data_IF_889267130457
#
_entry.id   IF_889267130457
#
_cell.length_a   1.000
_cell.length_b   1.000
_cell.length_c   1.000
_cell.angle_alpha   90.00
_cell.angle_beta   90.00
_cell.angle_gamma   90.00
#
_symmetry.space_group_name_H-M   'P 1'
#
loop_
_entity.id
_entity.type
_entity.pdbx_description
1 polymer ?
#
# COMPACT_ATOMS: atom_id res chain seq x y z
N UNK A 1 7.69 21.68 24.61
CA UNK A 1 6.77 22.04 23.02
C UNK A 1 7.46 21.83 21.62
N UNK A 2 6.53 21.50 20.54
CA UNK A 2 6.89 20.41 19.75
C UNK A 2 7.67 22.32 18.61
N UNK A 3 8.39 22.50 18.06
CA UNK A 3 8.58 23.83 16.99
C UNK A 3 6.80 23.76 15.79
N UNK A 4 6.42 24.69 15.84
CA UNK A 4 5.51 24.83 14.77
C UNK A 4 5.97 24.95 13.30
N UNK A 5 5.48 24.15 12.45
CA UNK A 5 6.12 23.98 11.19
C UNK A 5 4.54 24.11 10.39
N UNK A 6 5.17 24.46 8.78
CA UNK A 6 4.20 24.92 8.16
C UNK A 6 4.13 24.44 6.75
N UNK A 7 3.31 24.05 6.19
CA UNK A 7 3.27 23.48 4.64
C UNK A 7 2.05 24.08 3.70
N UNK A 8 2.68 25.26 3.06
CA UNK A 8 1.52 26.92 2.42
C UNK A 8 0.89 26.58 3.47
N UNK A 9 -0.67 26.59 3.70
CA UNK A 9 -1.52 27.09 4.76
C UNK A 9 -1.37 26.28 6.11
N UNK A 10 -1.11 24.91 5.90
CA UNK A 10 -0.88 23.74 6.74
C UNK A 10 -0.13 24.21 7.68
N UNK A 11 -0.47 23.57 9.17
CA UNK A 11 0.01 23.99 10.19
C UNK A 11 0.33 22.76 11.06
N UNK A 12 1.88 22.16 11.29
CA UNK A 12 1.92 21.13 12.40
C UNK A 12 2.52 21.33 13.62
N UNK A 13 2.41 20.98 14.68
CA UNK A 13 2.41 20.87 16.42
C UNK A 13 1.92 22.06 16.80
N UNK A 14 0.75 22.83 16.21
CA UNK A 14 -0.20 23.33 16.84
C UNK A 14 -1.41 22.63 17.58
N UNK A 15 -2.84 22.70 18.11
CA UNK A 15 -4.11 22.15 18.03
C UNK A 15 -4.63 21.46 17.00
N UNK A 16 -4.06 21.80 16.09
CA UNK A 16 -4.91 21.22 14.64
C UNK A 16 -4.30 19.91 14.78
N UNK A 17 -4.92 18.84 13.79
CA UNK A 17 -4.71 17.95 13.18
C UNK A 17 -4.48 17.59 11.94
N UNK A 18 -3.38 18.05 11.36
CA UNK A 18 -3.41 17.04 9.66
C UNK A 18 -3.43 16.45 9.22
N UNK A 19 -4.33 15.91 8.51
CA UNK A 19 -4.09 14.49 7.32
C UNK A 19 -3.38 14.45 6.40
N UNK A 20 -2.20 13.94 6.26
CA UNK A 20 -1.49 13.30 4.98
C UNK A 20 -2.37 12.44 4.52
N UNK A 21 -3.16 12.48 3.42
CA UNK A 21 -3.75 11.03 2.77
C UNK A 21 -3.58 10.89 1.16
N UNK A 22 -3.78 9.88 0.52
CA UNK A 22 -4.47 9.13 -0.62
C UNK A 22 -3.73 8.53 -0.74
N UNK A 23 -3.92 7.72 -2.35
CA UNK A 23 -3.51 6.84 -3.03
C UNK A 23 -1.68 6.47 -2.76
N UNK A 24 -1.50 4.87 -2.21
CA UNK A 24 -0.39 4.81 -1.95
C UNK A 24 0.92 5.09 -3.05
N UNK A 25 0.47 4.72 -4.32
CA UNK A 25 1.46 4.84 -5.52
C UNK A 25 0.37 5.88 -6.58
N UNK A 26 0.56 6.72 -7.46
CA UNK A 26 -0.10 7.44 -8.75
C UNK A 26 -0.20 6.39 -9.31
N UNK A 27 -1.19 6.12 -9.79
CA UNK A 27 -1.84 5.31 -11.18
C UNK A 27 -2.57 5.89 -12.08
N UNK A 28 -2.90 7.14 -12.04
CA UNK A 28 -3.01 7.95 -12.67
C UNK A 28 -3.09 9.19 -12.97
N UNK A 29 -3.42 10.19 -13.98
CA UNK A 29 -3.97 11.42 -13.12
C UNK A 29 -5.39 11.78 -12.78
N UNK A 30 -6.60 11.08 -13.66
CA UNK A 30 -7.83 11.45 -13.53
C UNK A 30 -8.00 10.38 -11.79
N UNK A 31 -7.81 9.64 -11.48
CA UNK A 31 -7.65 8.80 -10.06
C UNK A 31 -6.84 9.81 -9.41
N UNK A 32 -5.88 10.52 -9.63
CA UNK A 32 -4.94 11.48 -8.34
C UNK A 32 -5.85 12.74 -8.13
N UNK A 33 -6.50 13.16 -9.47
CA UNK A 33 -7.60 14.74 -8.75
C UNK A 33 -8.89 13.90 -7.96
N UNK A 34 -9.64 12.81 -8.13
CA UNK A 34 -10.66 12.27 -8.02
C UNK A 34 -10.06 12.45 -6.64
N UNK A 35 -9.05 11.45 -6.10
CA UNK A 35 -9.03 10.94 -5.03
C UNK A 35 -8.19 12.00 -3.84
N UNK A 36 -7.97 13.05 -4.52
CA UNK A 36 -7.69 14.67 -3.98
C UNK A 36 -8.79 15.26 -3.29
N UNK A 37 -9.17 15.75 -4.70
CA UNK A 37 -10.89 16.34 -4.25
C UNK A 37 -11.68 15.62 -3.42
N UNK A 38 -11.63 14.55 -3.63
CA UNK A 38 -12.88 13.51 -2.37
C UNK A 38 -12.36 13.87 -1.01
N UNK A 39 -11.12 13.34 -0.44
CA UNK A 39 -10.27 13.32 0.77
C UNK A 39 -10.64 14.69 1.36
N UNK A 40 -9.97 15.86 0.16
CA UNK A 40 -10.25 17.25 0.84
C UNK A 40 -11.90 17.67 1.02
N UNK A 41 -12.65 17.56 0.20
CA UNK A 41 -13.72 17.62 0.62
C UNK A 41 -14.66 17.07 2.25
N UNK A 42 -14.24 15.29 2.16
CA UNK A 42 -14.09 14.89 3.65
C UNK A 42 -13.28 15.60 4.77
N UNK A 43 -12.46 16.39 4.29
CA UNK A 43 -11.56 16.89 5.54
C UNK A 43 -11.79 18.12 5.82
N UNK A 44 -12.53 18.53 4.80
CA UNK A 44 -13.14 20.09 4.97
C UNK A 44 -13.86 19.70 5.85
N UNK A 45 -15.76 19.06 5.83
CA UNK A 45 -16.70 18.65 5.76
C UNK A 45 -16.30 18.80 7.47
N UNK A 46 -15.38 17.42 8.05
CA UNK A 46 -15.12 17.34 9.41
C UNK A 46 -14.03 18.33 10.23
N UNK A 47 -13.62 19.37 9.64
CA UNK A 47 -12.63 20.57 10.00
C UNK A 47 -11.51 20.22 10.37
N UNK A 48 -11.00 19.08 9.26
CA UNK A 48 -9.31 19.13 9.61
C UNK A 48 -8.53 19.10 8.18
N UNK A 49 -7.55 20.02 8.88
CA UNK A 49 -6.37 20.25 7.20
C UNK A 49 -6.30 19.06 6.44
N UNK A 50 -5.65 19.01 5.62
CA UNK A 50 -5.48 17.92 4.40
C UNK A 50 -3.82 18.36 3.58
N UNK A 51 -3.06 17.96 3.62
CA UNK A 51 -1.96 17.20 2.40
C UNK A 51 -2.50 16.35 1.53
N UNK A 52 -2.37 16.27 0.33
CA UNK A 52 -2.50 15.41 -0.51
C UNK A 52 -1.00 14.54 -0.51
N UNK A 53 -0.89 12.84 -0.49
CA UNK A 53 0.18 11.84 -0.60
C UNK A 53 -0.07 11.27 -1.97
N UNK A 54 0.84 10.70 -2.99
CA UNK A 54 1.27 10.13 -3.83
C UNK A 54 2.30 9.84 -4.46
N UNK A 55 2.66 8.63 -3.98
CA UNK A 55 4.19 8.10 -4.43
C UNK A 55 3.81 8.20 -5.77
N UNK A 56 5.28 8.98 -6.65
CA UNK A 56 5.52 8.75 -8.02
C UNK A 56 6.15 7.52 -8.61
N UNK A 57 6.65 6.66 -7.64
CA UNK A 57 8.01 5.62 -7.34
C UNK A 57 7.75 4.68 -6.52
N UNK A 58 7.37 3.27 -6.01
CA UNK A 58 7.89 2.59 -4.96
C UNK A 58 8.92 1.57 -5.42
N UNK A 59 10.13 2.46 -4.72
CA UNK A 59 11.48 1.84 -5.64
C UNK A 59 12.20 0.37 -4.27
N UNK A 60 11.17 0.05 -3.85
CA UNK A 60 11.19 -1.13 -2.80
C UNK A 60 10.43 -2.32 -2.47
N UNK A 61 9.74 -2.22 -4.18
CA UNK A 61 9.03 -3.55 -4.64
C UNK A 61 9.81 -4.97 -4.50
N UNK A 62 8.96 -5.87 -3.54
CA UNK A 62 9.89 -7.17 -3.46
C UNK A 62 9.83 -7.76 -4.68
N UNK A 63 8.67 -8.03 -6.17
CA UNK A 63 9.45 -8.50 -7.04
C UNK A 63 9.40 -7.12 -8.19
N UNK A 64 10.34 -7.41 -9.12
CA UNK A 64 10.99 -6.35 -9.93
C UNK A 64 10.06 -6.38 -11.03
N UNK A 65 8.58 -7.40 -11.26
CA UNK A 65 7.45 -6.79 -12.22
C UNK A 65 6.81 -6.39 -11.93
N UNK A 66 6.61 -5.85 -10.31
CA UNK A 66 5.25 -5.08 -9.57
C UNK A 66 5.22 -3.65 -10.05
N UNK A 67 4.06 -3.07 -10.14
CA UNK A 67 3.70 -2.24 -10.66
C UNK A 67 4.50 -0.71 -9.61
N UNK A 68 5.37 0.22 -10.23
CA UNK A 68 6.09 1.33 -9.16
C UNK A 68 5.76 2.66 -9.78
N UNK A 69 4.76 2.40 -10.38
CA UNK A 69 3.86 4.05 -10.25
C UNK A 69 4.34 4.78 -11.99
N UNK A 70 4.47 6.06 -11.81
CA UNK A 70 4.72 6.71 -13.53
C UNK A 70 6.38 6.97 -12.99
N UNK A 71 6.98 7.67 -14.47
CA UNK A 71 8.12 7.84 -14.01
C UNK A 71 7.98 9.03 -13.19
N UNK A 72 8.80 9.26 -12.97
CA UNK A 72 9.26 10.60 -11.99
C UNK A 72 8.62 12.12 -12.77
N UNK A 73 8.99 12.33 -13.83
CA UNK A 73 8.39 13.91 -14.54
C UNK A 73 6.99 13.30 -14.76
N UNK A 74 6.60 12.43 -14.91
CA UNK A 74 5.17 12.16 -14.97
C UNK A 74 4.64 12.40 -13.54
N UNK A 75 4.69 11.75 -12.96
CA UNK A 75 4.67 11.86 -11.48
C UNK A 75 4.17 13.24 -10.90
N UNK A 76 5.80 14.13 -11.21
CA UNK A 76 5.61 15.22 -11.01
C UNK A 76 4.56 16.01 -11.72
N UNK A 77 4.14 16.04 -12.72
CA UNK A 77 3.30 16.64 -13.34
C UNK A 77 1.93 16.54 -12.89
N UNK A 78 1.29 15.03 -12.79
CA UNK A 78 0.38 14.40 -11.96
C UNK A 78 0.30 15.48 -10.58
N UNK A 79 1.10 15.50 -9.52
CA UNK A 79 1.22 15.93 -8.39
C UNK A 79 1.19 17.56 -8.52
N UNK A 80 1.81 18.10 -9.16
CA UNK A 80 1.77 19.69 -10.20
C UNK A 80 -0.42 20.19 -10.48
N UNK A 81 -0.77 19.20 -11.06
CA UNK A 81 -2.18 19.26 -11.00
C UNK A 81 -2.86 19.30 -10.06
N UNK A 82 -2.53 18.50 -9.24
CA UNK A 82 -3.38 18.20 -7.78
C UNK A 82 -3.13 19.63 -7.33
N UNK A 83 -1.74 20.00 -7.10
CA UNK A 83 -1.71 21.22 -6.13
C UNK A 83 -2.82 22.65 -7.01
N UNK A 84 -2.45 22.50 -8.17
CA UNK A 84 -2.86 23.84 -9.03
C UNK A 84 -4.51 23.90 -8.52
N UNK A 85 -5.35 22.46 -9.18
CA UNK A 85 -6.60 22.02 -9.99
C UNK A 85 -7.29 22.43 -8.44
N UNK A 86 -6.77 20.99 -7.49
CA UNK A 86 -7.43 20.89 -6.13
C UNK A 86 -7.26 21.78 -5.15
N UNK A 87 -6.32 22.39 -5.38
CA UNK A 87 -5.59 23.63 -4.37
C UNK A 87 -5.25 22.84 -2.87
N UNK A 88 -4.60 22.27 -2.86
CA UNK A 88 -4.09 21.44 -1.66
C UNK A 88 -2.28 20.91 -1.46
N UNK A 89 -1.84 21.36 -0.32
CA UNK A 89 -0.60 21.38 -0.42
C UNK A 89 -0.14 19.49 -0.85
N UNK A 90 0.99 19.17 -1.44
CA UNK A 90 1.19 17.63 -1.94
C UNK A 90 2.66 17.41 -1.40
N UNK A 91 2.43 15.91 -1.50
CA UNK A 91 4.24 15.33 -0.68
C UNK A 91 4.29 14.08 -1.88
N UNK A 92 5.26 13.93 -1.91
CA UNK A 92 5.60 12.51 -2.38
C UNK A 92 7.26 12.33 -1.62
N UNK A 93 7.29 11.02 -1.70
CA UNK A 93 8.71 9.88 -1.39
C UNK A 93 9.67 10.77 -2.75
N UNK A 94 10.99 10.76 -2.21
CA UNK A 94 11.79 10.62 -2.27
C UNK A 94 13.08 9.52 -2.14
N UNK A 95 14.05 9.02 -3.34
CA UNK A 95 14.66 8.01 -2.56
C UNK A 95 16.03 8.09 -3.31
N UNK A 96 16.52 8.83 -3.65
CA UNK A 96 18.09 9.27 -4.27
C UNK A 96 18.38 10.60 -4.22
N UNK A 97 19.54 11.36 -3.99
CA UNK A 97 19.64 12.59 -4.10
C UNK A 97 19.48 13.58 -4.90
N UNK A 98 19.88 13.03 -6.11
CA UNK A 98 19.39 13.48 -7.79
C UNK A 98 17.89 13.86 -7.84
N UNK A 99 16.85 13.43 -6.91
CA UNK A 99 15.58 13.40 -7.16
C UNK A 99 15.15 14.65 -6.33
N UNK A 100 15.74 15.01 -5.26
CA UNK A 100 15.51 16.12 -3.94
C UNK A 100 15.16 17.60 -4.56
N UNK A 101 16.14 17.90 -5.85
CA UNK A 101 15.94 19.14 -6.08
C UNK A 101 14.60 19.95 -7.38
N UNK A 102 14.74 18.36 -8.47
CA UNK A 102 13.01 18.54 -9.06
C UNK A 102 11.90 18.40 -8.05
N UNK A 103 11.87 17.25 -7.65
CA UNK A 103 10.90 17.03 -6.45
C UNK A 103 10.60 18.47 -5.71
N UNK A 104 11.42 19.21 -5.16
CA UNK A 104 11.01 20.12 -4.03
C UNK A 104 10.58 21.32 -5.33
N UNK A 105 10.75 21.35 -6.30
CA UNK A 105 10.36 22.61 -6.92
C UNK A 105 8.54 22.40 -7.08
N UNK A 106 8.71 21.69 -7.35
CA UNK A 106 6.88 20.74 -7.33
C UNK A 106 6.22 20.60 -5.94
N UNK A 107 6.76 19.98 -5.28
CA UNK A 107 5.97 19.31 -3.87
C UNK A 107 6.11 20.83 -2.75
N UNK A 108 5.40 20.33 -1.63
CA UNK A 108 5.50 21.41 -0.67
C UNK A 108 6.26 20.50 0.66
N UNK A 109 5.96 19.18 0.62
CA UNK A 109 7.03 18.28 1.97
C UNK A 109 7.25 17.02 1.00
N UNK A 110 8.55 16.77 0.80
CA UNK A 110 9.50 15.73 0.53
C UNK A 110 9.41 14.98 1.78
N UNK A 111 9.26 13.61 1.44
CA UNK A 111 9.21 12.13 2.32
C UNK A 111 10.41 11.57 2.10
N UNK A 112 11.00 11.74 3.17
CA UNK A 112 12.58 10.17 2.82
C UNK A 112 11.97 8.86 3.88
N UNK A 113 11.94 7.54 2.68
CA UNK A 113 11.18 6.68 3.39
C UNK A 113 12.35 6.03 4.49
N UNK A 114 11.36 4.81 5.32
CA UNK A 114 11.91 4.70 6.75
C UNK A 114 13.04 4.02 6.53
N UNK A 115 12.98 3.33 5.24
CA UNK A 115 14.15 2.24 4.84
C UNK A 115 15.30 3.51 4.56
N UNK A 116 15.23 4.33 4.20
CA UNK A 116 16.50 5.39 3.94
C UNK A 116 16.42 6.70 5.10
N UNK A 117 15.67 6.04 5.84
CA UNK A 117 15.79 7.40 6.96
C UNK A 117 17.22 7.87 7.74
N UNK A 118 18.36 6.66 7.34
CA UNK A 118 19.51 7.17 7.83
C UNK A 118 20.73 7.38 6.71
N UNK A 119 20.43 7.68 5.04
CA UNK A 119 21.16 7.69 4.61
C UNK A 119 21.69 9.15 4.29
N UNK A 120 22.87 9.75 4.81
CA UNK A 120 23.14 10.76 3.98
C UNK A 120 22.79 11.78 3.13
N UNK A 121 23.46 11.58 2.37
CA UNK A 121 23.40 12.32 1.25
C UNK A 121 21.84 12.57 0.81
N UNK A 122 21.23 11.31 0.76
CA UNK A 122 19.59 11.43 0.73
C UNK A 122 18.98 12.59 1.72
N UNK A 123 19.81 12.81 2.78
CA UNK A 123 18.80 13.58 3.86
C UNK A 123 19.71 15.56 3.84
N UNK A 124 20.89 15.19 3.80
CA UNK A 124 21.72 16.94 3.12
C UNK A 124 20.46 16.94 1.58
N UNK A 125 20.41 16.32 0.76
CA UNK A 125 19.93 16.59 -0.78
C UNK A 125 18.64 17.10 -0.40
N UNK A 126 17.92 16.42 0.38
CA UNK A 126 16.12 16.79 0.77
C UNK A 126 16.80 17.95 1.77
N UNK A 127 17.21 18.45 2.48
CA UNK A 127 17.02 19.63 3.82
C UNK A 127 17.72 20.75 2.31
N UNK A 128 18.51 20.76 1.61
CA UNK A 128 19.26 21.70 0.40
C UNK A 128 17.94 22.39 -0.10
N UNK A 129 16.97 21.85 -0.62
CA UNK A 129 15.42 22.53 -1.43
C UNK A 129 15.05 23.10 0.02
N UNK A 130 15.37 23.81 0.92
CA UNK A 130 14.67 24.23 1.67
C UNK A 130 13.31 24.14 1.98
N UNK A 131 12.80 22.94 1.69
CA UNK A 131 11.22 22.50 1.83
C UNK A 131 10.90 21.84 3.00
N UNK A 132 10.01 21.42 3.45
CA UNK A 132 9.52 20.57 4.26
C UNK A 132 9.87 19.15 4.29
N UNK A 133 10.75 18.87 5.44
CA UNK A 133 11.36 17.34 4.86
C UNK A 133 10.61 16.57 5.97
N UNK A 134 9.88 15.76 6.03
CA UNK A 134 9.20 14.15 6.58
C UNK A 134 10.02 13.24 6.40
N UNK A 135 10.71 12.81 8.30
CA UNK A 135 11.40 11.19 7.96
C UNK A 135 10.68 10.48 8.73
N UNK A 136 10.28 9.11 7.43
CA UNK A 136 9.64 8.43 8.11
C UNK A 136 10.79 7.31 9.29
N UNK A 137 10.88 7.32 10.58
CA UNK A 137 11.17 6.54 11.45
C UNK A 137 11.59 4.88 10.89
N UNK A 138 12.61 4.31 10.60
CA UNK A 138 13.10 2.99 10.22
C UNK A 138 12.27 1.83 11.37
N UNK A 139 11.90 1.32 10.71
CA UNK A 139 11.23 0.16 12.02
C UNK A 139 11.97 -0.38 12.56
N UNK A 140 13.88 -0.44 12.01
CA UNK A 140 15.00 -0.90 13.18
C UNK A 140 15.66 0.35 13.89
N UNK A 141 15.08 1.55 13.88
CA UNK A 141 15.26 2.50 14.44
C UNK A 141 15.07 2.62 16.18
N UNK A 142 15.57 2.89 16.95
CA UNK A 142 14.77 3.29 18.24
C UNK A 142 14.33 5.22 18.22
N UNK A 143 13.36 5.31 18.69
CA UNK A 143 12.29 6.92 18.20
C UNK A 143 13.71 7.64 18.69
N UNK A 144 14.29 7.85 19.94
CA UNK A 144 15.60 8.96 20.59
C UNK A 144 16.81 9.49 19.39
N UNK A 145 16.91 7.94 18.40
CA UNK A 145 17.72 8.26 17.39
C UNK A 145 17.48 9.09 16.33
N UNK A 146 16.36 9.30 16.16
CA UNK A 146 15.66 9.69 15.17
C UNK A 146 16.44 11.47 15.25
N UNK A 147 17.36 11.79 16.18
CA UNK A 147 18.03 13.05 16.15
C UNK A 147 19.12 13.45 15.32
N UNK A 148 19.49 12.00 14.68
CA UNK A 148 20.91 12.05 13.82
C UNK A 148 20.40 12.19 12.79
N UNK A 149 18.94 12.15 12.27
CA UNK A 149 18.84 12.17 10.68
C UNK A 149 17.81 13.50 10.82
N UNK A 150 17.55 14.36 12.04
CA UNK A 150 17.42 16.04 11.89
C UNK A 150 18.30 16.82 11.96
N UNK A 151 19.88 15.90 12.61
CA UNK A 151 21.20 16.83 12.80
C UNK A 151 21.56 17.06 11.19
N UNK A 152 21.26 15.65 10.38
CA UNK A 152 21.75 15.82 8.71
C UNK A 152 21.20 16.87 7.62
N UNK A 153 19.63 16.95 8.27
CA UNK A 153 18.71 18.13 7.75
C UNK A 153 19.13 19.13 7.77
N UNK A 154 19.62 19.56 9.28
CA UNK A 154 20.16 21.07 10.25
C UNK A 154 21.29 21.37 9.35
N UNK A 155 21.79 20.27 9.59
CA UNK A 155 23.31 21.05 8.78
C UNK A 155 23.15 21.63 7.71
N UNK A 156 22.24 21.66 6.85
CA UNK A 156 21.68 22.50 5.48
C UNK A 156 21.65 23.47 5.75
N UNK A 157 21.04 23.88 6.97
CA UNK A 157 20.28 25.42 7.37
C UNK A 157 18.68 25.17 7.62
N UNK A 158 18.06 23.74 7.27
CA UNK A 158 16.91 23.83 6.96
C UNK A 158 16.11 23.24 8.11
N UNK A 159 15.29 23.79 9.25
CA UNK A 159 14.15 23.43 10.48
C UNK A 159 13.50 22.89 10.10
N UNK A 160 12.87 23.02 9.11
CA UNK A 160 11.43 22.64 8.54
C UNK A 160 11.48 20.61 8.50
N UNK A 161 11.38 19.87 9.47
CA UNK A 161 11.19 18.69 9.51
C UNK A 161 10.18 18.81 10.52
N UNK A 162 9.15 17.15 9.96
CA UNK A 162 8.13 16.41 10.41
C UNK A 162 9.41 14.55 10.74
N UNK A 163 8.54 14.36 11.70
CA UNK A 163 8.95 13.04 12.06
C UNK A 163 7.84 12.11 11.93
N UNK A 164 7.98 11.42 11.31
CA UNK A 164 6.64 10.15 11.15
C UNK A 164 6.95 8.57 12.00
N UNK A 165 6.34 8.50 12.83
CA UNK A 165 6.10 7.08 13.39
C UNK A 165 5.90 5.95 12.46
N UNK A 166 5.81 4.79 12.47
CA UNK A 166 5.23 3.84 11.41
C UNK A 166 5.70 2.30 12.38
N UNK A 167 5.88 2.56 13.24
CA UNK A 167 6.16 1.03 13.97
C UNK A 167 7.56 0.58 14.36
N UNK A 168 7.84 -0.40 14.81
CA UNK A 168 8.90 -0.95 15.23
C UNK A 168 8.95 -2.19 14.67
N UNK A 169 10.34 -3.36 14.20
CA UNK A 169 10.44 -5.24 13.80
C UNK A 169 12.19 -4.99 14.19
N UNK A 170 12.37 -6.40 14.70
CA UNK A 170 13.24 -6.69 15.05
C UNK A 170 13.07 -7.86 14.56
N UNK A 171 13.05 -8.60 13.29
CA UNK A 171 12.81 -9.78 13.29
C UNK A 171 11.30 -10.26 13.67
N UNK A 172 10.91 -9.77 14.03
CA UNK A 172 9.20 -9.83 14.97
C UNK A 172 8.23 -9.20 14.08
N UNK A 173 7.16 -9.39 14.33
CA UNK A 173 5.81 -8.73 14.02
C UNK A 173 6.19 -7.55 14.19
N UNK A 174 5.50 -6.39 13.31
CA UNK A 174 5.42 -5.18 13.78
C UNK A 174 4.88 -4.74 14.91
N UNK A 175 5.30 -3.97 15.89
CA UNK A 175 4.99 -3.42 16.99
C UNK A 175 4.69 -1.49 17.00
N UNK A 176 3.27 -1.12 16.67
CA UNK A 176 3.18 -0.06 17.35
C UNK A 176 3.27 0.33 18.47
N UNK A 177 4.42 0.80 19.11
CA UNK A 177 4.51 1.58 20.35
C UNK A 177 4.23 3.09 20.72
N UNK A 178 3.26 3.17 21.18
CA UNK A 178 2.83 4.77 21.16
C UNK A 178 3.50 5.88 21.76
N UNK A 179 4.50 5.29 22.91
CA UNK A 179 5.51 6.30 23.81
C UNK A 179 6.20 6.52 22.91
N UNK A 180 6.60 5.98 21.59
CA UNK A 180 7.62 6.58 20.65
C UNK A 180 7.43 7.93 20.52
N UNK A 181 5.86 8.47 20.43
CA UNK A 181 5.64 9.94 19.79
C UNK A 181 5.73 10.58 21.01
N UNK A 182 5.89 10.78 22.31
CA UNK A 182 6.60 11.80 22.88
C UNK A 182 7.75 11.65 22.85
N UNK A 183 8.60 10.56 23.09
CA UNK A 183 10.06 10.56 22.79
C UNK A 183 10.87 11.50 21.56
N UNK A 184 9.97 11.10 20.47
CA UNK A 184 10.53 11.92 19.01
C UNK A 184 10.18 13.13 19.25
N UNK A 185 8.72 13.56 19.87
CA UNK A 185 8.39 15.03 20.21
C UNK A 185 9.34 15.74 21.12
N UNK A 186 10.25 15.00 21.94
CA UNK A 186 11.32 15.39 22.94
C UNK A 186 12.28 16.19 22.06
N UNK A 187 12.51 15.50 20.63
CA UNK A 187 13.59 16.10 19.73
C UNK A 187 13.43 17.58 19.59
N UNK A 188 11.59 18.18 19.62
CA UNK A 188 11.57 19.54 19.16
C UNK A 188 11.15 19.29 17.85
N UNK A 189 10.61 18.28 17.28
CA UNK A 189 9.92 18.60 15.86
C UNK A 189 7.92 17.86 16.20
N UNK A 190 7.40 18.49 15.30
CA UNK A 190 6.10 17.74 15.45
C UNK A 190 6.18 15.69 14.92
N UNK A 191 5.29 15.71 15.64
CA UNK A 191 5.25 13.99 15.00
C UNK A 191 4.08 13.50 14.22
N UNK A 192 4.27 12.85 13.08
CA UNK A 192 3.20 12.24 12.23
C UNK A 192 3.00 11.11 12.80
N UNK A 193 2.05 10.48 12.94
CA UNK A 193 1.53 9.04 13.03
C UNK A 193 1.13 8.35 11.65
N UNK A 194 2.20 7.07 11.19
CA UNK A 194 1.56 6.30 10.32
C UNK A 194 0.70 5.21 10.09
N UNK A 195 -0.60 5.54 10.37
CA UNK A 195 -1.54 4.40 11.27
C UNK A 195 -1.49 3.76 9.34
N UNK A 196 -1.19 3.22 8.18
CA UNK A 196 -1.54 2.31 7.45
C UNK A 196 -0.36 2.19 7.25
N UNK A 197 1.43 2.17 7.33
CA UNK A 197 2.25 1.79 7.65
C UNK A 197 1.90 0.98 9.21
N UNK A 198 1.80 1.36 9.61
CA UNK A 198 1.72 0.50 11.65
C UNK A 198 0.84 -1.17 11.42
N UNK A 199 0.13 -0.83 10.52
CA UNK A 199 -1.42 -2.36 10.43
C UNK A 199 -0.33 -2.86 9.80
N UNK A 200 1.00 -2.71 8.59
CA UNK A 200 1.59 -3.58 8.02
C UNK A 200 1.99 -4.40 8.89
N UNK A 201 1.66 -5.78 8.20
CA UNK A 201 2.82 -6.95 8.40
C UNK A 201 4.23 -7.62 7.49
N UNK A 202 4.90 -7.34 8.18
CA UNK A 202 6.23 -6.85 7.25
C UNK A 202 6.38 -7.95 6.29
N UNK A 203 6.83 -7.64 4.97
CA UNK A 203 7.18 -8.55 3.94
C UNK A 203 8.06 -9.80 4.37
N UNK A 204 9.18 -9.27 5.22
CA UNK A 204 10.75 -9.97 5.88
C UNK A 204 10.38 -10.87 6.81
N UNK A 205 10.18 -12.09 6.62
CA UNK A 205 9.77 -12.97 6.97
C UNK A 205 7.94 -13.29 7.24
N UNK A 206 8.09 -14.43 6.45
CA UNK A 206 6.49 -15.13 6.75
C UNK A 206 6.03 -15.40 8.20
N UNK A 207 4.89 -14.52 8.23
CA UNK A 207 4.42 -14.78 9.46
C UNK A 207 3.34 -16.16 9.41
N UNK A 208 4.07 -17.35 9.57
CA UNK A 208 4.06 -18.59 9.61
C UNK A 208 2.52 -19.03 9.87
N UNK A 209 2.11 -18.39 10.55
CA UNK A 209 0.19 -18.38 10.72
C UNK A 209 -0.37 -17.70 9.87
N UNK A 210 -0.07 -16.99 8.68
CA UNK A 210 -1.05 -16.26 8.22
C UNK A 210 -1.52 -17.64 7.05
N UNK A 211 -2.75 -17.44 7.38
CA UNK A 211 -3.38 -18.85 6.27
C UNK A 211 -3.98 -17.99 4.65
N UNK A 212 -4.00 -19.42 4.12
CA UNK A 212 -4.33 -18.75 2.43
C UNK A 212 -5.58 -18.46 2.61
N UNK A 213 -6.77 -18.30 3.60
CA UNK A 213 -8.06 -17.53 3.15
C UNK A 213 -7.93 -16.27 3.06
N UNK A 214 -6.86 -15.98 4.14
CA UNK A 214 -6.60 -14.44 4.55
C UNK A 214 -6.09 -13.44 3.25
N UNK A 215 -5.47 -13.89 2.27
CA UNK A 215 -4.72 -14.01 1.05
C UNK A 215 -5.13 -13.89 -0.07
N UNK A 216 -6.12 -15.07 0.02
CA UNK A 216 -6.65 -15.41 -1.74
C UNK A 216 -7.52 -14.49 -2.30
N UNK A 217 -7.61 -14.20 -3.81
CA UNK A 217 -8.77 -13.82 -4.11
C UNK A 217 -10.00 -14.83 -4.00
N UNK A 218 -10.59 -14.11 -3.42
CA UNK A 218 -12.38 -15.22 -3.31
C UNK A 218 -13.04 -15.60 -4.98
N UNK A 219 -13.57 -16.61 -5.03
CA UNK A 219 -14.01 -16.85 -5.84
C UNK A 219 -14.94 -16.25 -6.94
N UNK A 220 -15.87 -15.22 -6.53
CA UNK A 220 -16.54 -14.01 -7.21
C UNK A 220 -15.74 -13.06 -7.67
N UNK A 221 -14.37 -13.44 -7.39
CA UNK A 221 -12.99 -12.02 -8.07
C UNK A 221 -12.46 -12.97 -9.45
N UNK A 222 -12.43 -14.46 -9.41
CA UNK A 222 -11.97 -14.84 -10.38
C UNK A 222 -12.46 -15.33 -11.50
N UNK A 223 -11.76 -15.61 -12.53
CA UNK A 223 -12.25 -16.39 -13.90
C UNK A 223 -12.93 -17.77 -13.73
N UNK A 224 -14.12 -18.09 -13.88
CA UNK A 224 -14.85 -19.21 -13.92
C UNK A 224 -15.39 -19.73 -15.18
N UNK A 225 -15.29 -20.82 -15.75
CA UNK A 225 -15.60 -21.77 -16.87
C UNK A 225 -15.98 -22.82 -16.76
N UNK A 226 -16.63 -23.48 -17.72
CA UNK A 226 -17.03 -24.89 -17.83
C UNK A 226 -16.07 -25.46 -18.73
N UNK A 227 -15.81 -26.86 -18.58
CA UNK A 227 -15.35 -27.62 -19.64
C UNK A 227 -15.41 -27.70 -21.16
N UNK A 228 -16.53 -26.93 -20.92
CA UNK A 228 -17.32 -27.30 -22.76
C UNK A 228 -17.17 -26.04 -22.92
N UNK A 229 -16.89 -24.93 -22.80
CA UNK A 229 -16.84 -23.65 -22.95
C UNK A 229 -15.78 -23.31 -23.89
N UNK A 230 -15.65 -22.23 -25.06
CA UNK A 230 -14.59 -22.14 -25.56
C UNK A 230 -13.73 -21.42 -25.02
N UNK A 231 -12.45 -21.22 -25.95
CA UNK A 231 -11.32 -20.65 -25.52
C UNK A 231 -11.28 -18.83 -25.55
N UNK A 232 -12.42 -18.56 -26.52
CA UNK A 232 -13.19 -17.32 -26.50
C UNK A 232 -13.77 -16.79 -25.08
N UNK A 233 -14.21 -17.48 -24.81
CA UNK A 233 -15.20 -17.47 -23.52
C UNK A 233 -14.28 -17.51 -22.11
N UNK A 234 -13.18 -18.28 -22.11
CA UNK A 234 -11.83 -17.96 -21.15
C UNK A 234 -11.22 -16.54 -21.51
N UNK A 235 -11.11 -16.31 -22.69
CA UNK A 235 -10.08 -14.62 -22.79
C UNK A 235 -11.29 -13.98 -22.04
N UNK A 236 -12.33 -13.65 -22.73
CA UNK A 236 -13.14 -12.61 -21.91
C UNK A 236 -13.72 -12.82 -20.22
N UNK A 237 -13.51 -13.85 -19.97
CA UNK A 237 -13.79 -13.82 -18.40
C UNK A 237 -12.43 -13.42 -17.56
N UNK A 238 -11.37 -14.36 -18.45
CA UNK A 238 -9.90 -13.52 -17.35
C UNK A 238 -9.74 -11.82 -17.73
N UNK A 239 -10.48 -11.40 -19.09
CA UNK A 239 -10.51 -9.83 -18.83
C UNK A 239 -11.15 -9.03 -18.13
N UNK A 240 -12.22 -9.65 -17.88
CA UNK A 240 -13.38 -9.44 -16.85
C UNK A 240 -12.91 -8.99 -15.05
N UNK A 241 -11.81 -10.21 -15.07
CA UNK A 241 -11.60 -10.88 -14.00
C UNK A 241 -9.69 -11.12 -13.67
N UNK A 242 -8.98 -9.74 -13.79
CA UNK A 242 -7.29 -10.36 -14.16
C UNK A 242 -6.62 -10.73 -13.51
N UNK A 243 -6.92 -12.49 -13.05
CA UNK A 243 -6.21 -12.86 -12.00
C UNK A 243 -5.09 -13.41 -12.36
N UNK A 244 -5.05 -13.74 -13.91
CA UNK A 244 -4.01 -14.18 -14.54
C UNK A 244 -4.18 -16.00 -14.85
N UNK A 245 -4.97 -16.33 -14.37
CA UNK A 245 -5.96 -18.15 -14.87
C UNK A 245 -7.63 -17.52 -14.36
N UNK A 246 -8.44 -18.96 -15.37
CA UNK A 246 -9.26 -19.35 -15.32
C UNK A 246 -9.33 -20.77 -14.50
N UNK A 247 -10.39 -21.04 -13.76
CA UNK A 247 -10.46 -22.10 -12.98
C UNK A 247 -11.79 -22.62 -13.71
N UNK A 248 -11.63 -24.06 -14.03
CA UNK A 248 -12.64 -24.87 -14.70
C UNK A 248 -12.97 -26.05 -13.61
N UNK A 249 -14.27 -25.32 -13.70
CA UNK A 249 -15.39 -25.71 -12.11
C UNK A 249 -16.26 -26.65 -12.96
N UNK A 250 -16.85 -28.07 -12.14
CA UNK A 250 -17.50 -28.84 -12.77
C UNK A 250 -18.99 -28.26 -12.00
N UNK A 251 -19.61 -29.24 -11.35
CA UNK A 251 -21.23 -30.02 -10.98
C UNK A 251 -20.52 -28.96 -9.59
N UNK A 252 -21.45 -28.68 -8.79
CA UNK A 252 -21.25 -28.35 -7.26
C UNK A 252 -20.08 -27.34 -6.53
N UNK A 253 -19.29 -26.67 -7.81
CA UNK A 253 -18.06 -25.84 -7.87
C UNK A 253 -16.71 -26.88 -7.40
N UNK A 254 -16.90 -28.41 -8.16
CA UNK A 254 -15.62 -28.98 -7.78
C UNK A 254 -14.48 -28.48 -8.62
N UNK A 255 -12.98 -28.28 -8.83
CA UNK A 255 -12.27 -28.14 -9.41
C UNK A 255 -11.96 -29.16 -10.36
N UNK A 256 -12.03 -28.98 -11.52
CA UNK A 256 -11.50 -29.77 -12.24
C UNK A 256 -10.51 -29.70 -13.03
N UNK A 257 -10.32 -28.44 -13.59
CA UNK A 257 -8.94 -28.21 -14.04
C UNK A 257 -8.35 -26.59 -13.81
N UNK A 258 -7.54 -25.75 -14.78
CA UNK A 258 -7.09 -24.25 -14.57
C UNK A 258 -6.29 -24.00 -16.09
N UNK A 259 -6.83 -23.16 -16.31
CA UNK A 259 -6.22 -22.34 -17.33
C UNK A 259 -5.26 -20.79 -17.48
N UNK A 260 -4.01 -20.79 -17.45
CA UNK A 260 -3.54 -19.56 -17.23
C UNK A 260 -2.98 -18.95 -18.49
N UNK A 261 -2.21 -17.75 -17.91
CA UNK A 261 -1.96 -17.19 -19.42
C UNK A 261 -1.21 -17.27 -20.15
N UNK A 262 -0.03 -18.59 -19.84
CA UNK A 262 0.94 -19.18 -20.07
C UNK A 262 -0.26 -20.17 -21.07
N UNK A 263 -0.92 -20.70 -21.00
CA UNK A 263 -1.71 -22.16 -21.87
C UNK A 263 -2.33 -20.93 -23.27
N UNK A 264 -2.99 -20.17 -22.32
CA UNK A 264 -3.61 -19.26 -23.61
C UNK A 264 -2.17 -18.89 -24.80
N UNK A 265 -1.35 -18.10 -24.48
CA UNK A 265 -0.36 -18.04 -25.20
C UNK A 265 0.36 -18.96 -26.08
N UNK A 266 0.51 -20.43 -25.51
CA UNK A 266 0.73 -21.58 -26.66
C UNK A 266 -0.31 -21.88 -27.26
N UNK A 267 -1.49 -21.77 -26.95
CA UNK A 267 -2.39 -21.92 -28.16
C UNK A 267 -2.41 -20.92 -29.21
N UNK A 268 -2.29 -19.46 -28.27
CA UNK A 268 -2.27 -18.64 -29.85
C UNK A 268 -1.02 -18.55 -30.72
N UNK A 269 -0.11 -19.25 -30.02
CA UNK A 269 1.46 -19.66 -31.07
C UNK A 269 1.14 -20.11 -31.80
N UNK A 270 0.20 -21.52 -31.59
CA UNK A 270 0.22 -22.96 -32.34
C UNK A 270 -0.64 -22.47 -33.37
N UNK A 271 -1.35 -21.13 -34.00
CA UNK A 271 -2.27 -21.15 -34.78
C UNK A 271 -3.23 -21.88 -34.50
N UNK A 272 -4.14 -21.85 -33.30
CA UNK A 272 -4.92 -22.55 -32.54
C UNK A 272 -6.48 -21.63 -33.09
N UNK A 273 -7.28 -22.10 -33.82
CA UNK A 273 -8.88 -21.16 -33.63
C UNK A 273 -9.40 -20.86 -32.24
N UNK A 274 -9.19 -19.93 -31.36
CA UNK A 274 -9.70 -19.71 -30.37
C UNK A 274 -11.75 -19.88 -30.52
N UNK A 275 -12.17 -20.49 -31.56
CA UNK A 275 -13.82 -19.94 -31.27
C UNK A 275 -13.84 -21.71 -31.35
N UNK A 276 -13.28 -22.13 -31.97
CA UNK A 276 -13.53 -23.76 -32.00
C UNK A 276 -12.88 -24.67 -30.69
N UNK A 277 -11.65 -24.33 -30.41
CA UNK A 277 -11.05 -24.83 -29.39
C UNK A 277 -11.66 -25.14 -27.99
N UNK A 278 -12.40 -26.00 -27.37
CA UNK A 278 -12.55 -26.72 -26.12
C UNK A 278 -11.91 -26.45 -24.62
N UNK A 279 -12.33 -26.05 -23.62
CA UNK A 279 -11.60 -25.82 -22.68
C UNK A 279 -11.19 -27.07 -22.16
N UNK A 280 -11.35 -27.85 -22.00
CA UNK A 280 -11.44 -29.84 -21.92
C UNK A 280 -9.77 -30.22 -22.87
N UNK A 281 -10.01 -29.63 -24.16
CA UNK A 281 -8.56 -29.97 -24.87
C UNK A 281 -7.25 -29.28 -24.45
N UNK A 282 -7.30 -27.78 -23.62
CA UNK A 282 -5.85 -27.06 -22.93
C UNK A 282 -6.19 -26.98 -21.86
N UNK A 283 -7.01 -26.96 -20.94
CA UNK A 283 -6.61 -26.90 -19.38
C UNK A 283 -6.01 -27.95 -18.70
N UNK A 284 -5.39 -26.98 -17.61
CA UNK A 284 -4.60 -28.18 -16.66
C UNK A 284 -5.49 -28.99 -15.93
N UNK A 285 -5.83 -30.37 -16.12
CA UNK A 285 -6.51 -31.52 -15.69
C UNK A 285 -5.78 -31.74 -14.18
N UNK A 286 -7.12 -31.41 -13.05
CA UNK A 286 -6.30 -31.68 -11.74
C UNK A 286 -4.83 -31.17 -11.35
N UNK A 287 -5.23 -29.67 -11.22
CA UNK A 287 -4.40 -28.88 -10.99
C UNK A 287 -3.70 -29.22 -9.92
N UNK A 288 -2.49 -28.81 -9.33
CA UNK A 288 -2.21 -28.71 -7.84
C UNK A 288 -2.88 -27.36 -7.12
N UNK A 289 -3.84 -28.12 -6.15
CA UNK A 289 -4.27 -27.03 -5.22
C UNK A 289 -3.94 -26.88 -4.04
N UNK A 290 -4.49 -25.85 -3.05
CA UNK A 290 -4.03 -25.52 -1.86
C UNK A 290 -5.43 -25.24 -0.69
N UNK A 291 -5.44 -25.97 -0.02
CA UNK A 291 -6.49 -25.88 1.35
C UNK A 291 -6.52 -24.50 2.47
N UNK A 292 -7.84 -23.95 2.24
CA UNK A 292 -8.11 -22.59 2.51
C UNK A 292 -7.48 -22.42 3.97
N UNK A 293 -7.16 -23.70 4.72
CA UNK A 293 -6.77 -23.54 6.31
C UNK A 293 -5.57 -23.71 6.27
N UNK A 294 -4.49 -24.03 4.94
CA UNK A 294 -3.07 -23.94 4.73
C UNK A 294 -2.46 -22.78 5.25
N UNK A 295 -1.30 -22.96 5.62
CA UNK A 295 -0.42 -21.40 6.04
C UNK A 295 0.55 -21.26 4.49
N UNK A 296 0.00 -19.75 4.55
CA UNK A 296 1.19 -18.58 3.61
C UNK A 296 2.26 -19.46 2.99
N UNK A 297 3.42 -20.25 3.71
CA UNK A 297 4.57 -20.56 4.07
C UNK A 297 4.59 -22.20 2.92
N UNK A 298 3.34 -22.19 3.24
CA UNK A 298 3.43 -23.85 2.81
C UNK A 298 2.90 -23.26 1.22
N UNK A 299 2.57 -22.67 0.59
CA UNK A 299 1.98 -22.34 -0.57
C UNK A 299 3.20 -21.95 -1.13
N UNK A 300 4.58 -20.93 -0.99
CA UNK A 300 5.21 -20.86 -1.41
C UNK A 300 6.22 -21.92 -1.83
N UNK A 301 6.15 -23.21 -0.48
CA UNK A 301 7.07 -24.24 -1.08
C UNK A 301 6.15 -25.17 -2.35
N UNK A 302 5.08 -24.94 -1.74
CA UNK A 302 4.51 -26.11 -3.28
C UNK A 302 3.94 -25.23 -4.70
N UNK A 303 4.33 -23.75 -4.57
CA UNK A 303 4.79 -23.46 -5.91
C UNK A 303 6.09 -23.27 -6.49
N UNK A 304 7.17 -23.15 -5.64
CA UNK A 304 8.44 -22.81 -5.88
C UNK A 304 9.47 -24.65 -6.03
N UNK A 305 9.19 -25.38 -4.99
CA UNK A 305 9.93 -26.73 -5.11
C UNK A 305 9.32 -27.49 -5.89
N UNK A 306 9.40 -27.17 -7.53
CA UNK A 306 8.88 -27.86 -8.73
C UNK A 306 9.99 -27.97 -10.13
N UNK A 307 9.84 -29.02 -10.78
CA UNK A 307 10.40 -28.55 -11.99
C UNK A 307 10.01 -27.62 -12.66
N UNK A 308 8.86 -27.53 -12.55
CA UNK A 308 8.06 -26.38 -13.43
C UNK A 308 7.73 -25.26 -12.34
N UNK A 309 7.40 -24.36 -12.32
CA UNK A 309 7.59 -23.53 -11.26
C UNK A 309 5.96 -22.84 -11.39
N UNK A 310 4.81 -22.78 -10.46
CA UNK A 310 3.95 -22.07 -10.81
C UNK A 310 3.59 -21.03 -9.80
N UNK A 311 2.49 -20.37 -10.90
CA UNK A 311 2.71 -18.79 -9.97
C UNK A 311 1.00 -18.45 -9.57
N UNK A 312 0.29 -19.42 -10.12
CA UNK A 312 -1.15 -19.83 -9.18
C UNK A 312 -1.54 -21.19 -8.89
N UNK A 313 -2.36 -20.69 -7.79
CA UNK A 313 -2.85 -21.78 -6.92
C UNK A 313 -4.28 -21.50 -6.67
N UNK A 314 -5.40 -22.81 -7.44
CA UNK A 314 -6.42 -22.96 -7.19
C UNK A 314 -6.50 -23.43 -5.29
N UNK A 315 -7.37 -22.64 -4.88
CA UNK A 315 -8.04 -22.79 -3.37
C UNK A 315 -9.17 -23.64 -2.97
N UNK A 316 -8.96 -24.45 -2.63
CA UNK A 316 -10.44 -25.62 -2.08
C UNK A 316 -10.30 -25.91 -0.57
N UNK A 317 -11.70 -26.00 -0.58
CA UNK A 317 -12.28 -26.78 0.76
C UNK A 317 -11.90 -28.59 0.97
N UNK A 318 -10.54 -28.75 1.60
CA UNK A 318 -10.43 -29.96 0.93
C UNK A 318 -11.51 -31.04 1.41
N UNK A 319 -11.85 -31.29 2.32
CA UNK A 319 -13.06 -31.95 2.41
C UNK A 319 -14.62 -32.46 1.80
N UNK A 320 -14.42 -31.52 0.92
CA UNK A 320 -15.36 -31.35 0.15
C UNK A 320 -15.03 -31.07 -1.68
N UNK A 321 -13.86 -30.62 -1.74
CA UNK A 321 -13.07 -30.28 -2.96
C UNK A 321 -13.54 -29.35 -3.79
N UNK A 322 -14.46 -28.68 -3.29
CA UNK A 322 -14.69 -27.44 -3.65
C UNK A 322 -13.81 -26.16 -4.19
N UNK A 323 -13.78 -25.70 -4.87
CA UNK A 323 -13.12 -24.80 -5.32
C UNK A 323 -13.29 -23.41 -4.57
N UNK A 324 -12.85 -22.20 -3.82
CA UNK A 324 -13.02 -21.40 -3.10
C UNK A 324 -12.65 -20.30 -3.46
N UNK A 325 -11.50 -20.14 -4.35
CA UNK A 325 -10.78 -19.29 -4.91
C UNK A 325 -9.56 -19.18 -5.44
N UNK A 326 -8.45 -18.56 -5.27
CA UNK A 326 -7.51 -18.25 -6.45
C UNK A 326 -6.31 -17.66 -5.40
N UNK A 327 -5.18 -18.25 -5.33
CA UNK A 327 -4.27 -18.21 -4.57
C UNK A 327 -2.62 -17.74 -5.71
N UNK A 328 -2.37 -16.29 -6.04
CA UNK A 328 -1.29 -15.88 -6.37
C UNK A 328 0.23 -15.95 -5.88
N UNK A 329 1.27 -16.13 -6.27
CA UNK A 329 2.59 -16.07 -5.66
C UNK A 329 2.67 -14.62 -5.56
N UNK A 330 2.36 -13.46 -5.72
CA UNK A 330 2.50 -12.05 -5.80
C UNK A 330 1.32 -11.97 -4.76
N UNK A 331 -0.14 -12.53 -4.74
CA UNK A 331 -0.62 -12.45 -3.07
C UNK A 331 -0.09 -12.79 -1.42
N UNK A 332 0.90 -14.06 -1.95
CA UNK A 332 1.90 -14.69 -0.70
C UNK A 332 2.71 -13.80 -0.63
N UNK A 333 3.43 -12.92 -1.44
CA UNK A 333 4.79 -11.68 -1.17
C UNK A 333 3.97 -10.21 -1.01
N UNK A 334 2.65 -10.21 -1.21
CA UNK A 334 2.43 -8.79 -0.69
C UNK A 334 2.32 -8.46 0.55
N UNK A 335 3.01 -7.54 0.74
CA UNK A 335 2.99 -7.17 2.62
C UNK A 335 1.58 -7.32 2.82
N UNK A 336 1.66 -8.24 3.81
CA UNK A 336 0.38 -8.43 4.79
C UNK A 336 -0.01 -7.17 5.37
N UNK A 337 -1.70 -6.87 5.58
CA UNK A 337 -1.42 -5.61 6.47
C UNK A 337 -3.31 -6.22 7.07
N UNK A 338 -3.33 -5.71 8.56
CA UNK A 338 -4.40 -6.03 8.83
C UNK A 338 -5.32 -4.20 9.10
N UNK A 339 -5.66 -4.11 8.14
CA UNK A 339 -6.48 -2.90 7.64
C UNK A 339 -7.31 -2.49 9.05
N UNK A 340 -8.24 -3.30 9.53
CA UNK A 340 -9.34 -3.17 10.62
C UNK A 340 -8.35 -3.05 11.83
N UNK A 341 -7.44 -2.91 12.19
CA UNK A 341 -5.94 -2.30 13.41
C UNK A 341 -6.07 -0.63 12.79
N UNK A 342 -5.79 0.10 11.54
CA UNK A 342 -6.01 1.23 11.47
C UNK A 342 -6.91 2.00 12.19
N UNK A 343 -8.08 1.79 12.29
CA UNK A 343 -9.05 2.72 13.53
C UNK A 343 -8.53 2.46 14.87
N UNK A 344 -7.81 1.78 15.59
CA UNK A 344 -7.52 1.28 16.42
C UNK A 344 -5.94 2.13 17.11
N UNK A 345 -5.18 2.27 15.97
CA UNK A 345 -4.14 2.73 16.11
C UNK A 345 -3.72 4.21 16.06
N UNK A 346 -4.65 4.65 14.79
CA UNK A 346 -5.13 5.96 14.29
C UNK A 346 -5.83 7.07 15.75
N UNK A 347 -6.81 6.26 16.71
CA UNK A 347 -7.34 6.43 17.78
C UNK A 347 -6.11 6.57 19.29
N UNK A 348 -5.11 5.65 19.20
CA UNK A 348 -4.01 5.62 19.96
C UNK A 348 -3.23 6.37 19.87
N UNK A 349 -2.77 6.46 18.81
CA UNK A 349 -1.23 7.44 18.88
C UNK A 349 -2.19 9.36 18.80
N UNK A 350 -3.64 9.36 17.84
CA UNK A 350 -4.33 10.58 18.85
C UNK A 350 -4.32 11.01 20.26
N UNK A 351 -4.56 10.02 20.84
CA UNK A 351 -4.66 9.80 22.12
C UNK A 351 -3.49 9.76 23.13
N UNK A 352 -2.18 9.52 22.11
CA UNK A 352 -0.97 9.80 22.76
C UNK A 352 -0.17 11.13 22.08
N UNK A 353 -1.26 11.98 21.59
CA UNK A 353 -0.64 13.42 21.18
C UNK A 353 0.40 13.44 20.25
N UNK A 354 -0.25 12.95 19.11
CA UNK A 354 0.38 13.17 17.97
C UNK A 354 0.27 14.43 17.17
N UNK A 355 1.10 15.00 16.14
CA UNK A 355 0.79 16.04 15.73
C UNK A 355 0.41 15.87 14.32
N UNK A 356 -0.46 15.08 14.19
CA UNK A 356 -0.47 14.43 12.61
C UNK A 356 -1.24 13.42 12.36
N UNK A 357 -1.36 13.01 11.23
CA UNK A 357 -1.85 11.34 10.61
C UNK A 357 -1.62 11.21 9.39
N UNK A 358 -0.93 10.00 9.26
CA UNK A 358 -0.44 9.99 8.02
C UNK A 358 -1.42 8.48 7.62
N UNK A 359 -2.14 8.27 6.82
CA UNK A 359 -2.94 7.16 5.86
C UNK A 359 -3.15 7.04 4.54
N UNK A 360 -2.69 6.21 4.17
CA UNK A 360 -2.80 5.73 2.61
C UNK A 360 -4.50 5.09 2.25
N UNK A 361 -5.09 5.83 1.56
CA UNK A 361 -6.75 5.42 0.94
C UNK A 361 -6.83 5.79 -0.13
N UNK A 362 -8.04 5.11 -0.26
CA UNK A 362 -8.19 3.96 -2.08
C UNK A 362 -9.88 3.98 -1.89
N UNK A 363 -10.40 4.41 -3.25
CA UNK A 363 -11.88 4.21 -3.80
C UNK A 363 -11.79 2.64 -3.68
N UNK A 364 -11.41 1.80 -3.93
CA UNK A 364 -11.47 0.77 -4.28
C UNK A 364 -10.28 0.11 -3.98
N UNK A 365 -9.75 -0.14 -2.35
CA UNK A 365 -8.55 -0.66 -2.34
C UNK A 365 -8.04 -1.82 -2.88
N UNK A 366 -9.34 -3.24 -3.50
CA UNK A 366 -8.97 -3.81 -3.60
C UNK A 366 -8.48 -4.00 -5.11
N UNK A 367 -8.41 -3.28 -5.66
CA UNK A 367 -8.13 -3.30 -7.36
C UNK A 367 -6.93 -2.13 -7.02
N UNK A 368 -6.54 -1.63 -6.09
CA UNK A 368 -4.87 -0.69 -5.57
C UNK A 368 -3.58 -1.58 -6.10
N UNK A 369 -3.26 -0.80 -7.12
CA UNK A 369 -1.79 -1.19 -7.77
C UNK A 369 -1.04 -1.16 -6.92
N UNK A 370 -0.79 -1.01 -5.63
CA UNK A 370 0.00 -0.72 -4.38
C UNK A 370 -0.48 -0.64 -2.93
N UNK A 371 -0.32 -1.85 -2.03
CA UNK A 371 -0.67 -1.69 -0.48
C UNK A 371 -1.88 -2.41 -0.08
N UNK A 372 -2.91 -2.61 -1.29
CA UNK A 372 -4.29 -3.24 -0.99
C UNK A 372 -4.66 -3.77 0.27
N UNK A 373 -3.86 -4.35 1.21
CA UNK A 373 -4.43 -4.95 2.14
C UNK A 373 -4.54 -4.15 3.46
N UNK A 374 -3.80 -2.87 3.12
CA UNK A 374 -3.54 -1.71 4.02
C UNK A 374 -3.92 -0.54 4.03
N UNK A 375 -4.51 -0.03 2.36
CA UNK A 375 -4.94 1.23 2.17
C UNK A 375 -6.53 0.92 2.90
N UNK A 376 -7.08 1.96 3.31
CA UNK A 376 -8.47 2.65 3.83
C UNK A 376 -9.53 2.87 2.66
N UNK A 377 -10.55 2.42 3.16
CA UNK A 377 -11.39 2.53 2.00
C UNK A 377 -11.96 3.96 2.17
N UNK A 378 -11.99 4.55 0.69
CA UNK A 378 -12.80 6.36 0.82
C UNK A 378 -14.06 6.33 1.35
N UNK A 379 -14.69 5.27 1.59
CA UNK A 379 -16.21 5.67 2.08
C UNK A 379 -16.14 5.49 3.25
N UNK A 380 -15.51 4.77 3.89
CA UNK A 380 -14.92 4.92 5.29
C UNK A 380 -14.25 6.29 6.05
N UNK A 381 -14.07 6.58 5.45
CA UNK A 381 -12.95 8.29 5.81
C UNK A 381 -13.19 8.41 6.68
N UNK A 382 -14.93 9.34 6.36
CA UNK A 382 -15.31 10.36 7.06
C UNK A 382 -15.76 10.18 8.64
N UNK A 383 -16.09 8.92 8.79
CA UNK A 383 -16.57 8.07 9.87
C UNK A 383 -15.34 8.29 10.93
N UNK A 384 -13.83 7.86 10.47
CA UNK A 384 -12.50 7.58 11.06
C UNK A 384 -12.24 8.80 11.25
N UNK A 385 -12.20 10.17 10.51
CA UNK A 385 -11.90 10.99 10.92
C UNK A 385 -12.75 11.81 11.67
N UNK A 386 -14.08 11.84 12.19
CA UNK A 386 -14.82 12.20 13.26
C UNK A 386 -14.76 11.55 14.11
N UNK A 387 -14.34 10.20 14.56
CA UNK A 387 -13.97 9.65 15.24
C UNK A 387 -12.53 10.15 16.44
N UNK A 388 -11.97 10.24 15.10
CA UNK A 388 -9.81 10.82 15.75
C UNK A 388 -10.32 12.51 16.18
N UNK A 389 -11.39 13.29 15.41
CA UNK A 389 -11.40 14.38 16.12
C UNK A 389 -11.74 14.94 17.57
N UNK A 390 -12.94 14.23 17.74
CA UNK A 390 -13.45 14.17 18.65
C UNK A 390 -12.09 13.22 19.69
N UNK A 391 -11.32 12.55 19.27
CA UNK A 391 -10.38 12.51 20.65
C UNK A 391 -9.23 13.23 20.66
N UNK A 392 -8.73 14.34 19.35
CA UNK A 392 -7.97 14.97 19.83
C UNK A 392 -9.21 16.11 20.64
N UNK A 393 -9.53 16.55 20.28
CA UNK A 393 -10.88 17.58 20.90
C UNK A 393 -10.44 17.14 22.55
N UNK A 394 -10.74 15.98 23.01
CA UNK A 394 -10.56 15.17 24.37
C UNK A 394 -9.63 15.45 24.92
N UNK A 395 -8.27 15.25 24.19
CA UNK A 395 -7.44 15.23 24.82
C UNK A 395 -6.63 16.85 24.75
N UNK A 396 -7.35 17.75 24.13
CA UNK A 396 -6.78 19.12 24.04
C UNK A 396 -7.19 19.94 25.53
N UNK A 397 -8.81 19.49 25.81
CA UNK A 397 -9.10 19.78 27.13
C UNK A 397 -10.30 20.66 26.44
#
# INVERSE_FOLDING_TARGET
MSNIIKAGNITFGDDALPIIAGPCVIENRDHSLFMAEAIKNICSKVGLPFVFKSSFDKANRSAVGSFRGPNMDEGLRVLSDVKNEVGVPVLTDVHLPNQCASVGEVVDILQIPAFLCRQTDLLIAAGQTGKLVNIKKGQFLAPGKMIHAVEKVKFTGNNNILLTERGASFGYDLVSDMTSIPIMQSLGYPVIFDATHSAQIPGIGFDTRIKVKNIMQPIENVATVKKEDTLRKVVLEMTKKPQGAALVLGDDSLLIGIITEGDLRRCLAAEGDIDSMRVSEIMTSNPTAIDLEALANDTVTLMENRKSQISVLPVIKENVKSCVGLLRLHDVFQTGGQRDMIPTLARAAVAAGCDGLFMEVHDNPAMAKSDAATQWPLDKLEDLLISIKRIREAVLG
#
